data_IF_104835064649
#
_entry.id   IF_104835064649
#
_cell.length_a   1.000
_cell.length_b   1.000
_cell.length_c   1.000
_cell.angle_alpha   90.00
_cell.angle_beta   90.00
_cell.angle_gamma   90.00
#
_symmetry.space_group_name_H-M   'P 1'
#
loop_
_entity.id
_entity.type
_entity.pdbx_description
1 polymer ?
#
# COMPACT_ATOMS: atom_id res chain seq x y z
N UNK A 1 13.33 9.52 -17.54
CA UNK A 1 12.00 9.33 -18.40
C UNK A 1 11.51 10.41 -17.12
N UNK A 2 10.94 11.55 -18.34
CA UNK A 2 9.79 12.45 -17.55
C UNK A 2 8.59 11.90 -17.86
N UNK A 3 8.49 11.32 -16.84
CA UNK A 3 6.77 10.63 -16.35
C UNK A 3 6.16 11.99 -16.59
N UNK A 4 4.94 12.04 -17.14
CA UNK A 4 4.13 12.79 -17.66
C UNK A 4 3.14 13.73 -15.90
N UNK A 5 4.51 14.39 -15.28
CA UNK A 5 3.72 14.50 -13.86
C UNK A 5 3.05 15.70 -13.35
N UNK A 6 2.27 15.95 -13.38
CA UNK A 6 1.87 17.52 -13.30
C UNK A 6 1.62 17.80 -12.06
N UNK A 7 2.43 18.93 -11.42
CA UNK A 7 2.36 19.39 -10.50
C UNK A 7 0.80 20.33 -9.84
N UNK A 8 0.44 19.19 -9.25
CA UNK A 8 -0.91 20.19 -8.79
C UNK A 8 -0.80 21.27 -8.06
N UNK A 9 0.25 21.54 -6.57
CA UNK A 9 0.27 22.41 -6.09
C UNK A 9 0.41 23.92 -6.47
N UNK A 10 1.16 23.65 -7.93
CA UNK A 10 1.56 24.53 -9.13
C UNK A 10 0.70 25.31 -9.57
N UNK A 11 -0.50 24.59 -9.65
CA UNK A 11 -2.04 25.18 -10.46
C UNK A 11 -2.21 25.94 -10.18
N UNK A 12 -3.26 26.89 -10.37
CA UNK A 12 -3.78 28.01 -10.32
C UNK A 12 -4.90 27.97 -9.15
N UNK A 13 -4.91 27.12 -8.58
CA UNK A 13 -4.95 26.91 -7.02
C UNK A 13 -4.02 26.47 -6.53
N UNK A 14 -3.11 27.28 -5.52
CA UNK A 14 -1.95 26.72 -4.76
C UNK A 14 -2.58 25.85 -3.41
N UNK A 15 -1.22 25.22 -3.23
CA UNK A 15 -1.99 23.73 -2.06
C UNK A 15 -3.08 22.91 -2.69
N UNK A 16 -3.44 22.92 -4.01
CA UNK A 16 -4.71 21.94 -4.41
C UNK A 16 -4.73 20.94 -3.88
N UNK A 17 -3.55 20.10 -4.21
CA UNK A 17 -3.53 18.54 -3.50
C UNK A 17 -3.38 18.41 -2.21
N UNK A 18 -3.16 19.24 -1.56
CA UNK A 18 -2.64 19.15 0.14
C UNK A 18 -4.51 19.73 0.66
N UNK A 19 -5.14 20.52 -0.21
CA UNK A 19 -6.43 20.60 -0.06
C UNK A 19 -7.20 19.49 -0.23
N UNK A 20 -6.96 19.21 -1.23
CA UNK A 20 -8.32 17.72 -1.37
C UNK A 20 -7.94 16.70 -0.73
N UNK A 21 -6.82 16.45 -0.67
CA UNK A 21 -6.35 15.31 0.48
C UNK A 21 -6.43 15.26 2.11
N UNK A 22 -6.50 16.26 2.46
CA UNK A 22 -6.91 16.13 3.96
C UNK A 22 -8.27 16.62 4.19
N UNK A 23 -9.02 17.62 3.03
CA UNK A 23 -10.38 17.23 3.21
C UNK A 23 -10.83 16.20 3.03
N UNK A 24 -10.54 14.98 1.97
CA UNK A 24 -10.89 14.07 1.11
C UNK A 24 -10.73 12.75 2.84
N UNK A 25 -10.03 13.59 3.44
CA UNK A 25 -9.51 12.10 4.68
C UNK A 25 -10.09 12.17 5.64
N UNK A 26 -10.32 13.50 6.01
CA UNK A 26 -11.32 14.31 7.34
C UNK A 26 -12.87 13.52 7.04
N UNK A 27 -13.38 13.64 5.42
CA UNK A 27 -14.76 13.11 5.24
C UNK A 27 -14.29 11.61 5.19
N UNK A 28 -13.10 10.85 4.66
CA UNK A 28 -13.55 9.33 5.37
C UNK A 28 -13.73 9.24 6.53
N UNK A 29 -13.00 9.96 7.37
CA UNK A 29 -12.53 9.43 8.75
C UNK A 29 -14.15 9.77 9.30
N UNK A 30 -14.58 10.99 9.43
CA UNK A 30 -16.15 11.49 9.64
C UNK A 30 -17.41 10.58 9.22
N UNK A 31 -16.97 10.14 7.71
CA UNK A 31 -18.31 8.66 6.93
C UNK A 31 -18.14 7.73 7.96
N UNK A 32 -16.77 6.83 8.05
CA UNK A 32 -16.78 5.66 8.56
C UNK A 32 -16.91 5.91 9.99
N UNK A 33 -16.61 7.00 10.77
CA UNK A 33 -17.53 6.70 12.40
C UNK A 33 -19.11 7.24 12.16
N UNK A 34 -19.48 7.73 11.72
CA UNK A 34 -21.30 7.53 11.46
C UNK A 34 -21.42 6.80 10.59
N UNK A 35 -20.78 5.77 9.79
CA UNK A 35 -21.34 4.53 9.23
C UNK A 35 -21.34 3.49 10.33
N UNK A 36 -21.05 3.52 11.76
CA UNK A 36 -20.93 2.34 12.71
C UNK A 36 -20.28 1.26 12.47
N UNK A 37 -19.96 1.11 10.64
CA UNK A 37 -19.47 -0.25 9.80
C UNK A 37 -18.40 -1.16 11.01
N UNK A 38 -17.47 -0.46 11.99
CA UNK A 38 -17.02 -1.47 12.76
C UNK A 38 -17.14 -2.25 13.35
N UNK A 39 -18.49 -2.66 13.96
CA UNK A 39 -19.15 -3.18 15.00
C UNK A 39 -20.32 -4.24 14.31
N UNK A 40 -20.74 -4.14 13.05
CA UNK A 40 -21.95 -4.51 11.83
C UNK A 40 -21.25 -5.22 11.11
N UNK A 41 -21.42 -6.73 11.01
CA UNK A 41 -21.13 -7.34 10.01
C UNK A 41 -22.62 -7.38 9.11
N UNK A 42 -22.33 -7.27 7.82
CA UNK A 42 -23.59 -7.42 6.78
C UNK A 42 -24.13 -9.16 6.84
N UNK A 43 -25.28 -9.56 6.89
CA UNK A 43 -25.32 -10.94 6.69
C UNK A 43 -25.28 -11.36 5.31
N UNK A 44 -24.96 -12.37 4.79
CA UNK A 44 -25.06 -12.57 3.53
C UNK A 44 -26.66 -11.95 2.49
N UNK A 45 -27.66 -12.42 3.11
CA UNK A 45 -28.57 -12.58 2.53
C UNK A 45 -28.89 -10.47 2.41
N UNK A 46 -28.41 -9.93 3.33
CA UNK A 46 -28.93 -8.24 3.51
C UNK A 46 -27.95 -7.65 2.31
N UNK A 47 -26.88 -8.00 1.94
CA UNK A 47 -25.89 -7.83 1.19
C UNK A 47 -26.35 -8.33 -0.33
N UNK A 48 -27.21 -9.46 -0.74
CA UNK A 48 -27.68 -9.60 -1.70
C UNK A 48 -29.19 -8.30 -1.99
N UNK A 49 -30.10 -7.88 -1.12
CA UNK A 49 -31.01 -7.23 -1.09
C UNK A 49 -30.29 -5.92 -1.42
N UNK A 50 -29.44 -5.38 -0.69
CA UNK A 50 -28.34 -4.06 -1.50
C UNK A 50 -27.90 -4.09 -2.14
N UNK A 51 -27.49 -4.77 -3.00
CA UNK A 51 -27.05 -4.66 -4.55
C UNK A 51 -28.17 -4.57 -5.99
N UNK A 52 -29.47 -4.75 -5.34
CA UNK A 52 -30.82 -5.11 -6.15
C UNK A 52 -30.89 -3.09 -5.92
N UNK A 53 -30.80 -2.31 -5.01
CA UNK A 53 -31.30 -1.42 -5.37
C UNK A 53 -29.70 -0.61 -5.05
N UNK A 54 -29.99 0.18 -6.19
CA UNK A 54 -28.95 1.18 -6.75
C UNK A 54 -28.43 2.53 -5.62
N UNK A 55 -29.21 2.95 -4.93
CA UNK A 55 -29.31 3.86 -3.62
C UNK A 55 -27.89 3.17 -2.59
N UNK A 56 -28.49 2.01 -2.48
CA UNK A 56 -27.98 1.52 -0.93
C UNK A 56 -26.89 0.87 -1.42
N UNK A 57 -26.63 0.84 -2.49
CA UNK A 57 -24.79 0.15 -3.53
C UNK A 57 -24.24 1.20 -3.32
N UNK A 58 -24.54 2.35 -3.64
CA UNK A 58 -23.71 3.66 -3.19
C UNK A 58 -23.62 3.71 -2.00
N UNK A 59 -23.96 4.16 -1.19
CA UNK A 59 -24.03 4.00 0.25
C UNK A 59 -23.47 3.13 0.68
N UNK A 60 -23.24 1.71 0.58
CA UNK A 60 -22.60 0.69 0.84
C UNK A 60 -20.90 0.97 0.44
N UNK A 61 -20.92 1.02 -0.97
CA UNK A 61 -19.70 1.21 -1.82
C UNK A 61 -19.05 2.52 -0.84
N UNK A 62 -19.73 3.54 -0.61
CA UNK A 62 -19.05 4.86 -0.31
C UNK A 62 -18.58 4.58 1.09
N UNK A 63 -19.33 3.65 1.82
CA UNK A 63 -18.96 3.81 3.17
C UNK A 63 -17.91 2.60 3.42
N UNK A 64 -17.78 1.67 2.65
CA UNK A 64 -16.20 0.49 2.09
C UNK A 64 -15.48 1.21 1.90
N UNK A 65 -15.43 2.53 0.89
CA UNK A 65 -14.21 3.12 0.55
C UNK A 65 -13.54 3.91 1.78
N UNK A 66 -14.59 5.22 2.55
CA UNK A 66 -14.35 6.19 3.44
C UNK A 66 -13.47 4.85 4.30
N UNK A 67 -13.86 3.08 4.85
CA UNK A 67 -13.14 2.79 5.86
C UNK A 67 -11.77 2.36 5.66
N UNK A 68 -12.02 1.45 4.26
CA UNK A 68 -10.60 1.84 3.83
C UNK A 68 -9.50 3.09 3.55
N UNK A 69 -10.16 4.03 2.61
CA UNK A 69 -9.06 5.45 3.27
C UNK A 69 -8.75 5.47 4.30
N UNK A 70 -9.53 5.36 5.11
CA UNK A 70 -8.94 5.83 6.80
C UNK A 70 -8.18 4.83 6.89
N UNK A 71 -8.46 3.49 6.90
CA UNK A 71 -7.20 2.90 7.27
C UNK A 71 -6.18 2.88 6.82
N UNK A 72 -5.91 3.35 5.30
CA UNK A 72 -4.78 3.42 4.51
C UNK A 72 -4.25 4.72 5.66
N UNK A 73 -4.80 5.92 5.47
CA UNK A 73 -4.63 7.21 6.72
C UNK A 73 -3.79 6.88 7.74
N UNK A 74 -4.56 5.55 8.55
CA UNK A 74 -3.75 5.43 9.57
C UNK A 74 -2.60 4.41 9.94
N UNK A 75 -2.18 3.42 8.66
CA UNK A 75 -0.85 3.02 7.85
C UNK A 75 0.23 4.14 8.16
N UNK A 76 -0.29 4.65 6.92
CA UNK A 76 0.64 5.58 6.69
C UNK A 76 1.23 6.91 7.68
N UNK A 77 0.28 7.23 8.87
CA UNK A 77 0.31 8.01 9.91
C UNK A 77 1.71 7.42 10.41
N UNK A 78 1.11 5.78 10.89
CA UNK A 78 1.72 4.97 11.40
C UNK A 78 3.14 4.85 11.31
N UNK A 79 3.19 4.51 10.07
CA UNK A 79 4.80 4.53 9.13
C UNK A 79 5.51 5.70 9.22
N UNK A 80 4.56 7.05 9.10
CA UNK A 80 5.16 8.45 9.33
C UNK A 80 6.43 8.36 10.89
N UNK A 81 5.39 8.28 11.45
CA UNK A 81 5.57 8.05 13.05
C UNK A 81 6.95 7.16 13.07
N UNK A 82 7.05 6.15 12.90
CA UNK A 82 7.63 5.07 12.93
C UNK A 82 9.14 5.59 12.47
N UNK A 83 9.02 5.91 11.32
CA UNK A 83 10.30 6.80 10.39
C UNK A 83 10.99 7.78 11.73
N UNK A 84 9.91 8.61 11.86
CA UNK A 84 10.48 10.15 13.32
C UNK A 84 10.92 8.94 14.09
N UNK A 85 10.52 7.92 15.13
CA UNK A 85 11.31 7.24 15.99
C UNK A 85 12.32 6.71 15.23
N UNK A 86 12.46 5.98 14.31
CA UNK A 86 14.12 5.29 14.24
C UNK A 86 14.92 6.40 13.45
N UNK A 87 14.16 7.74 13.36
CA UNK A 87 15.48 8.70 13.66
C UNK A 87 15.53 9.37 14.70
N UNK A 88 15.27 8.71 16.02
CA UNK A 88 15.07 9.76 17.35
C UNK A 88 14.97 11.22 16.95
N UNK A 89 13.58 11.28 16.51
CA UNK A 89 13.13 12.43 16.15
C UNK A 89 13.63 13.68 14.99
N UNK A 90 14.31 12.64 14.20
CA UNK A 90 15.06 12.99 13.05
C UNK A 90 14.82 12.53 11.87
N UNK A 91 13.42 13.26 11.05
CA UNK A 91 12.41 12.48 9.74
C UNK A 91 13.70 11.80 8.68
N UNK A 92 15.06 12.82 8.62
CA UNK A 92 15.80 12.88 7.34
C UNK A 92 16.63 11.44 8.09
N UNK A 93 16.95 11.66 9.39
CA UNK A 93 17.70 10.16 9.78
C UNK A 93 16.96 8.70 9.53
N UNK A 94 15.72 9.21 9.70
CA UNK A 94 15.24 7.80 9.93
C UNK A 94 14.69 7.39 8.34
N UNK A 95 14.66 8.25 7.54
CA UNK A 95 14.59 8.20 5.88
C UNK A 95 15.76 7.26 5.35
N UNK A 96 16.78 7.79 5.67
CA UNK A 96 17.89 7.10 5.34
C UNK A 96 18.83 6.00 5.51
N UNK A 97 18.19 5.68 7.20
CA UNK A 97 18.32 4.18 7.39
C UNK A 97 17.33 3.31 7.11
N UNK A 98 16.41 3.68 6.59
CA UNK A 98 15.38 2.40 5.93
C UNK A 98 15.90 2.99 4.38
N UNK A 99 16.05 3.71 3.83
CA UNK A 99 16.66 4.06 2.27
C UNK A 99 17.90 2.85 2.17
N UNK A 100 18.93 3.05 3.22
CA UNK A 100 20.29 2.18 3.27
C UNK A 100 19.80 0.66 3.61
N UNK A 101 18.95 0.31 3.95
CA UNK A 101 18.57 -0.76 4.40
C UNK A 101 17.54 -1.36 3.01
N UNK A 102 16.88 -0.43 2.40
CA UNK A 102 16.27 -1.10 1.54
C UNK A 102 17.40 -0.96 -0.05
N UNK A 103 17.89 -0.62 -0.28
CA UNK A 103 18.95 -0.03 -1.26
C UNK A 103 19.91 -1.63 -1.63
N UNK A 104 19.80 -2.40 -1.04
CA UNK A 104 20.15 -3.65 -1.04
C UNK A 104 20.44 -3.82 -2.95
N UNK A 105 21.38 -4.60 -3.34
CA UNK A 105 21.69 -4.84 -4.27
C UNK A 105 21.88 -6.44 -5.01
N UNK A 106 21.69 -7.02 -5.71
CA UNK A 106 21.51 -7.84 -6.49
C UNK A 106 20.29 -9.17 -5.79
N UNK A 107 20.46 -10.59 -5.71
CA UNK A 107 19.38 -11.12 -5.36
C UNK A 107 18.58 -11.13 -3.92
N UNK A 108 19.68 -10.09 -3.38
CA UNK A 108 19.08 -9.57 -1.60
C UNK A 108 18.02 -8.72 -1.99
N UNK A 109 17.84 -7.80 -2.53
CA UNK A 109 17.24 -6.74 -2.75
C UNK A 109 15.59 -7.67 -3.74
N UNK A 110 15.91 -8.54 -4.20
CA UNK A 110 14.84 -9.55 -4.32
C UNK A 110 13.89 -10.06 -3.69
N UNK A 111 14.75 -10.38 -2.42
CA UNK A 111 14.47 -11.49 -1.41
C UNK A 111 13.60 -10.31 -0.51
N UNK A 112 14.64 -8.90 0.01
CA UNK A 112 13.78 -7.94 0.66
C UNK A 112 12.45 -7.53 0.06
N UNK A 113 12.33 -7.19 -1.07
CA UNK A 113 11.20 -7.04 -1.77
C UNK A 113 10.07 -7.71 -1.52
N UNK A 114 10.34 -9.44 -1.99
CA UNK A 114 9.53 -10.01 -1.36
C UNK A 114 9.10 -10.29 -0.10
N UNK A 115 9.83 -10.07 0.71
CA UNK A 115 9.65 -10.19 2.80
C UNK A 115 9.08 -8.88 3.13
N UNK A 116 9.36 -7.79 2.26
CA UNK A 116 8.67 -6.76 3.28
C UNK A 116 7.06 -6.25 2.23
N UNK A 117 6.99 -7.13 0.91
CA UNK A 117 5.88 -7.24 0.57
C UNK A 117 4.64 -8.20 1.28
N UNK A 118 5.09 -8.53 2.18
CA UNK A 118 4.28 -9.45 3.25
C UNK A 118 3.47 -8.11 4.15
N UNK A 119 3.94 -7.30 4.12
CA UNK A 119 3.47 -6.40 5.23
C UNK A 119 1.96 -5.75 4.37
N UNK A 120 1.24 -6.22 4.77
CA UNK A 120 -0.11 -5.67 4.04
C UNK A 120 -0.06 -3.95 4.22
N UNK A 121 -1.14 -3.46 3.12
CA UNK A 121 -1.50 -2.28 2.43
C UNK A 121 -0.43 -1.70 1.49
N UNK A 122 -0.86 -0.81 1.11
CA UNK A 122 0.04 0.37 0.24
C UNK A 122 1.41 0.96 -0.06
N UNK A 123 1.25 1.13 1.28
CA UNK A 123 2.86 2.13 2.40
C UNK A 123 4.29 1.65 1.63
N UNK A 124 4.52 -0.07 1.81
CA UNK A 124 5.37 -0.48 1.32
C UNK A 124 5.69 -0.16 0.29
N UNK A 125 4.60 -0.74 -1.22
CA UNK A 125 4.92 -0.70 -2.31
C UNK A 125 4.89 0.83 -2.96
N UNK A 126 4.83 1.94 -2.24
CA UNK A 126 5.03 3.00 -2.54
C UNK A 126 6.41 3.65 -2.25
N UNK A 127 6.91 3.04 -1.21
CA UNK A 127 8.64 3.43 -1.06
C UNK A 127 9.28 2.83 -2.03
N UNK A 128 8.85 1.49 -2.42
CA UNK A 128 9.68 0.65 -3.49
C UNK A 128 9.91 1.36 -4.74
N UNK A 129 8.45 2.00 -5.03
CA UNK A 129 8.40 2.49 -6.62
C UNK A 129 8.83 3.66 -6.70
N UNK A 130 8.80 4.44 -5.19
CA UNK A 130 10.22 5.57 -5.18
C UNK A 130 11.29 5.49 -5.17
N UNK A 131 12.03 4.52 -4.60
CA UNK A 131 13.36 4.06 -4.50
C UNK A 131 13.93 3.63 -6.33
N UNK A 132 12.94 2.73 -6.59
CA UNK A 132 12.78 2.42 -7.79
C UNK A 132 13.06 3.58 -9.26
N UNK A 133 11.98 4.52 -9.08
CA UNK A 133 12.33 5.55 -9.56
C UNK A 133 13.36 6.58 -9.77
N UNK A 134 14.14 6.55 -8.61
CA UNK A 134 15.14 7.28 -7.94
C UNK A 134 16.49 6.39 -8.41
N UNK A 135 16.28 5.24 -9.09
CA UNK A 135 17.52 4.23 -9.13
C UNK A 135 17.60 3.72 -8.33
N UNK A 136 17.44 3.73 -7.38
CA UNK A 136 18.25 2.72 -6.19
C UNK A 136 18.23 1.34 -6.05
N UNK A 137 17.03 0.65 -6.61
CA UNK A 137 16.46 -0.19 -6.37
C UNK A 137 16.26 -1.03 -7.79
N UNK A 138 17.00 -2.20 -8.27
CA UNK A 138 16.50 -2.87 -9.32
C UNK A 138 14.56 -3.05 -10.14
N UNK A 139 14.26 -3.62 -10.78
CA UNK A 139 12.77 -3.65 -11.32
C UNK A 139 12.60 -5.33 -10.61
N UNK A 140 13.82 -6.30 -10.79
CA UNK A 140 13.35 -7.16 -10.26
C UNK A 140 12.93 -7.69 -8.69
N UNK A 141 13.34 -6.18 -8.12
CA UNK A 141 13.26 -6.25 -6.04
C UNK A 141 11.65 -5.77 -6.10
N UNK A 142 11.59 -4.52 -7.17
CA UNK A 142 10.17 -4.09 -7.41
C UNK A 142 9.09 -4.96 -7.55
N UNK A 143 9.41 -5.60 -8.17
CA UNK A 143 8.46 -7.17 -8.89
C UNK A 143 8.06 -8.14 -8.08
N UNK A 144 9.44 -8.41 -7.08
CA UNK A 144 8.82 -8.68 -6.35
C UNK A 144 8.29 -8.73 -4.80
N UNK A 145 8.64 -7.51 -4.93
CA UNK A 145 7.72 -6.89 -3.91
C UNK A 145 5.76 -6.62 -4.44
N UNK A 146 5.71 -6.19 -5.92
CA UNK A 146 4.43 -5.95 -6.18
C UNK A 146 3.72 -7.53 -6.55
N UNK A 147 4.58 -8.45 -6.25
CA UNK A 147 3.63 -9.28 -6.44
C UNK A 147 3.24 -10.29 -5.18
N UNK A 148 4.29 -9.84 -4.33
CA UNK A 148 4.20 -10.17 -3.12
C UNK A 148 2.93 -9.50 -2.11
N UNK A 149 2.52 -8.09 -2.55
CA UNK A 149 1.96 -7.21 -1.57
C UNK A 149 0.32 -7.89 -1.94
N UNK A 150 -0.34 -8.39 -0.82
CA UNK A 150 -1.72 -8.68 -0.81
C UNK A 150 -2.57 -7.40 -0.39
N UNK A 151 -1.83 -6.41 -0.69
CA UNK A 151 -2.43 -4.99 -0.60
C UNK A 151 -3.62 -4.81 0.80
N UNK A 152 -4.27 -3.75 0.81
CA UNK A 152 -5.02 -3.57 1.77
C UNK A 152 -6.45 -4.63 2.13
N UNK A 153 -6.53 -5.52 1.10
CA UNK A 153 -7.50 -6.52 1.58
C UNK A 153 -7.05 -7.62 2.02
N UNK A 154 -6.09 -7.61 2.57
CA UNK A 154 -5.66 -8.39 3.94
C UNK A 154 -6.04 -8.64 4.76
N UNK A 155 -6.06 -6.97 5.19
CA UNK A 155 -6.24 -6.16 6.85
C UNK A 155 -7.62 -7.15 7.16
N UNK A 156 -9.25 -6.82 6.21
CA UNK A 156 -10.39 -7.46 6.84
C UNK A 156 -10.21 -9.57 6.78
N UNK A 157 -9.29 -10.08 5.71
CA UNK A 157 -8.82 -11.13 6.17
C UNK A 157 -8.56 -11.88 6.83
N UNK A 158 -7.43 -10.76 7.11
CA UNK A 158 -6.40 -10.96 8.59
C UNK A 158 -7.99 -11.87 10.07
N UNK A 159 -8.69 -10.58 9.68
CA UNK A 159 -10.01 -10.53 10.62
C UNK A 159 -10.76 -11.70 10.91
N UNK A 160 -10.97 -11.81 9.44
CA UNK A 160 -12.12 -13.22 9.05
C UNK A 160 -11.84 -14.75 9.30
N UNK A 161 -10.68 -14.76 9.14
CA UNK A 161 -10.39 -16.05 8.39
C UNK A 161 -8.33 -15.65 8.24
N UNK A 162 -7.92 -16.01 9.46
CA UNK A 162 -6.57 -15.93 9.41
C UNK A 162 -5.37 -17.10 8.72
N UNK A 163 -6.03 -18.38 8.71
CA UNK A 163 -5.64 -19.06 8.01
C UNK A 163 -5.49 -19.14 6.76
N UNK A 164 -6.74 -18.72 6.26
CA UNK A 164 -6.58 -18.48 4.41
C UNK A 164 -5.59 -16.95 4.40
N UNK A 165 -5.70 -16.25 5.18
CA UNK A 165 -4.79 -14.93 5.33
C UNK A 165 -3.37 -15.59 4.94
N UNK A 166 -2.91 -16.40 6.01
CA UNK A 166 -1.27 -16.70 5.68
C UNK A 166 -1.46 -17.37 4.49
N UNK A 167 -2.11 -18.65 4.33
CA UNK A 167 -1.88 -18.79 2.73
C UNK A 167 -2.08 -17.83 1.72
N UNK A 168 -2.66 -17.15 2.11
CA UNK A 168 -2.55 -16.20 0.82
C UNK A 168 -1.22 -15.20 0.52
N UNK A 169 -1.00 -15.21 1.76
CA UNK A 169 0.47 -14.47 1.81
C UNK A 169 1.62 -15.48 1.33
N UNK A 170 1.66 -16.28 2.03
CA UNK A 170 2.65 -17.68 1.45
C UNK A 170 2.71 -18.22 -0.05
N UNK A 171 1.41 -17.86 -0.49
CA UNK A 171 1.41 -18.39 -2.02
C UNK A 171 2.23 -17.16 -2.86
N UNK A 172 1.40 -16.20 -2.70
CA UNK A 172 2.25 -14.43 -3.12
C UNK A 172 3.49 -14.72 -3.28
N UNK A 173 3.95 -14.48 -2.03
CA UNK A 173 5.53 -14.38 -1.48
C UNK A 173 6.09 -15.63 -2.07
N UNK A 174 5.63 -16.76 -2.49
CA UNK A 174 6.20 -18.12 -3.46
C UNK A 174 6.46 -17.65 -4.98
N UNK A 175 5.08 -17.38 -5.34
CA UNK A 175 5.00 -16.81 -6.78
C UNK A 175 6.20 -15.27 -6.76
N UNK A 176 6.36 -14.40 -6.11
CA UNK A 176 6.58 -13.32 -5.50
C UNK A 176 8.24 -13.56 -5.99
N UNK A 177 8.89 -14.72 -5.43
CA UNK A 177 10.36 -15.31 -5.27
C UNK A 177 10.79 -15.49 -6.70
N UNK A 178 9.58 -16.78 -7.19
CA UNK A 178 9.91 -17.35 -7.91
C UNK A 178 10.25 -16.04 -9.38
N UNK A 179 9.00 -15.15 -9.77
CA UNK A 179 9.64 -14.12 -10.85
C UNK A 179 10.20 -13.27 -10.66
N UNK A 180 10.60 -12.88 -9.35
CA UNK A 180 11.65 -11.88 -9.01
C UNK A 180 13.07 -12.03 -9.03
N UNK A 181 12.95 -13.70 -9.47
CA UNK A 181 14.53 -14.17 -9.27
C UNK A 181 14.61 -14.52 -10.61
N UNK A 182 13.98 -15.01 -11.59
CA UNK A 182 13.54 -15.24 -12.94
C UNK A 182 13.77 -13.66 -13.30
N UNK A 183 13.13 -12.43 -13.11
CA UNK A 183 13.33 -11.10 -13.87
C UNK A 183 15.14 -10.88 -13.49
N UNK A 184 15.24 -10.97 -12.21
CA UNK A 184 16.76 -10.84 -11.94
C UNK A 184 17.93 -11.18 -12.88
N UNK A 185 17.69 -12.38 -13.37
CA UNK A 185 18.46 -13.30 -14.53
C UNK A 185 18.34 -12.70 -15.43
N UNK A 186 17.12 -12.14 -16.02
CA UNK A 186 16.96 -11.28 -17.12
C UNK A 186 17.54 -10.14 -17.47
N UNK A 187 17.62 -9.20 -16.16
CA UNK A 187 17.97 -8.12 -15.87
C UNK A 187 19.98 -7.96 -15.80
N UNK A 188 20.50 -9.33 -15.23
CA UNK A 188 22.04 -9.19 -15.40
C UNK A 188 21.93 -9.43 -16.85
N UNK A 189 21.42 -10.42 -17.42
CA UNK A 189 21.78 -10.29 -19.01
C UNK A 189 21.36 -9.20 -20.35
N UNK A 190 20.53 -8.13 -19.92
CA UNK A 190 20.15 -7.39 -20.82
C UNK A 190 21.15 -5.78 -20.57
N UNK A 191 21.07 -5.84 -19.09
CA UNK A 191 21.68 -4.39 -18.66
C UNK A 191 22.90 -4.28 -17.59
N UNK A 192 23.99 -5.71 -18.13
CA UNK A 192 25.34 -5.92 -17.48
C UNK A 192 25.70 -6.37 -18.66
#
# INVERSE_FOLDING_TARGET
LDLFQVDLNAMIIPNLGTIVGVLGTLLSVIMMIASKKFIQDDTHEETELKTLFLKETIIHNAQETAFVATWVFVAYFVYELFILALGSGNYAAGEALVTGFLSQTGLTAVLLGALIGIIPGCGPQIIFVTLYTRGMLPFSALLANAISQDGDALFPLIALDKRSAIWSTVFNTIAALVVGVFAYFIELKFFL
#
